data_IF_421774880826
#
_entry.id   IF_421774880826
#
_cell.length_a   1.000
_cell.length_b   1.000
_cell.length_c   1.000
_cell.angle_alpha   90.00
_cell.angle_beta   90.00
_cell.angle_gamma   90.00
#
_symmetry.space_group_name_H-M   'P 1'
#
loop_
_entity.id
_entity.type
_entity.pdbx_description
1 polymer ?
#
# COMPACT_ATOMS: atom_id res chain seq x y z
N UNK A 1 13.30 -34.98 3.63
CA UNK A 1 14.10 -33.72 4.25
C UNK A 1 13.00 -33.29 4.45
N UNK A 2 13.18 -32.66 5.75
CA UNK A 2 11.93 -31.45 6.12
C UNK A 2 12.50 -30.04 5.39
N UNK A 3 10.75 -29.55 4.98
CA UNK A 3 10.88 -28.50 4.09
C UNK A 3 12.14 -27.08 4.77
N UNK A 4 12.64 -26.94 3.98
CA UNK A 4 13.53 -25.78 4.12
C UNK A 4 12.59 -24.62 4.40
N UNK A 5 12.80 -24.24 5.79
CA UNK A 5 12.15 -22.53 5.93
C UNK A 5 12.50 -21.42 5.01
N UNK A 6 11.85 -20.88 4.69
CA UNK A 6 12.25 -19.50 2.95
C UNK A 6 11.82 -18.24 3.61
N UNK A 7 12.56 -17.14 3.95
CA UNK A 7 12.24 -16.08 4.18
C UNK A 7 11.68 -15.65 2.48
N UNK A 8 10.25 -15.62 2.27
CA UNK A 8 9.98 -15.08 1.04
C UNK A 8 9.93 -13.58 0.78
N UNK A 9 10.34 -13.20 -0.32
CA UNK A 9 10.48 -11.69 -0.60
C UNK A 9 9.65 -11.90 -2.03
N UNK A 10 8.68 -10.82 -1.89
CA UNK A 10 8.12 -10.50 -2.94
C UNK A 10 8.19 -9.23 -3.82
N UNK A 11 8.79 -9.05 -4.80
CA UNK A 11 8.68 -8.29 -5.39
C UNK A 11 7.62 -7.75 -6.33
N UNK A 12 7.18 -6.18 -6.13
CA UNK A 12 6.04 -5.75 -7.09
C UNK A 12 6.90 -4.90 -8.01
N UNK A 13 6.63 -5.80 -9.65
CA UNK A 13 7.52 -5.68 -10.42
C UNK A 13 7.11 -4.77 -11.29
N UNK A 14 5.43 -4.01 -10.97
CA UNK A 14 4.93 -2.79 -11.72
C UNK A 14 5.44 -1.99 -11.29
N UNK A 15 5.41 -1.33 -9.61
CA UNK A 15 5.83 -0.36 -8.70
C UNK A 15 7.81 -0.09 -8.74
N UNK A 16 8.89 -1.44 -8.87
CA UNK A 16 9.47 -1.62 -9.24
C UNK A 16 10.51 -0.72 -10.64
N UNK A 17 9.85 -1.24 -11.05
CA UNK A 17 9.73 -1.16 -12.90
C UNK A 17 9.27 0.45 -13.61
N UNK A 18 8.65 0.83 -12.87
CA UNK A 18 7.32 1.84 -13.74
C UNK A 18 7.36 2.95 -12.56
N UNK A 19 8.70 3.82 -12.12
CA UNK A 19 8.70 4.77 -10.93
C UNK A 19 8.42 6.11 -11.27
N UNK A 20 8.34 6.52 -12.41
CA UNK A 20 8.54 7.41 -12.80
C UNK A 20 7.58 8.14 -14.32
N UNK A 21 8.18 7.72 -15.36
CA UNK A 21 7.07 7.74 -16.93
C UNK A 21 6.50 6.98 -17.50
N UNK A 22 5.23 6.34 -16.56
CA UNK A 22 4.62 4.79 -16.67
C UNK A 22 5.23 3.93 -17.88
N UNK A 23 6.46 4.01 -18.24
CA UNK A 23 7.18 3.19 -19.05
C UNK A 23 7.76 1.69 -17.78
N UNK A 24 7.91 0.63 -18.09
CA UNK A 24 8.54 -0.50 -17.49
C UNK A 24 10.39 -0.12 -17.90
N UNK A 25 10.37 0.03 -16.72
CA UNK A 25 12.23 -0.19 -17.11
C UNK A 25 12.75 -1.66 -16.42
N UNK A 26 13.42 -2.88 -17.15
CA UNK A 26 13.51 -4.12 -16.95
C UNK A 26 14.66 -4.18 -16.11
N UNK A 27 15.95 -3.22 -16.85
CA UNK A 27 16.96 -3.64 -15.72
C UNK A 27 16.66 -2.95 -14.52
N UNK A 28 15.59 -2.09 -14.10
CA UNK A 28 15.57 -2.07 -12.08
C UNK A 28 15.22 -2.93 -11.24
N UNK A 29 14.06 -3.56 -12.52
CA UNK A 29 13.26 -5.35 -12.00
C UNK A 29 14.39 -5.96 -11.55
N UNK A 30 15.29 -6.17 -12.89
CA UNK A 30 16.18 -7.21 -12.54
C UNK A 30 17.24 -6.84 -11.46
N UNK A 31 17.91 -5.47 -11.24
CA UNK A 31 18.83 -5.58 -10.04
C UNK A 31 18.10 -5.55 -8.73
N UNK A 32 16.79 -5.24 -8.84
CA UNK A 32 16.14 -5.88 -7.56
C UNK A 32 15.81 -7.21 -7.08
N UNK A 33 15.62 -7.69 -8.32
CA UNK A 33 15.49 -9.39 -7.83
C UNK A 33 17.03 -9.65 -7.87
N UNK A 34 18.24 -9.40 -8.50
CA UNK A 34 19.28 -9.48 -8.27
C UNK A 34 20.19 -9.04 -6.96
N UNK A 35 19.72 -8.30 -6.20
CA UNK A 35 20.21 -7.81 -5.04
C UNK A 35 19.62 -8.82 -3.80
N UNK A 36 18.23 -8.89 -4.05
CA UNK A 36 17.82 -10.20 -3.04
C UNK A 36 17.98 -12.17 -3.38
N UNK A 37 18.73 -12.03 -4.60
CA UNK A 37 19.41 -13.30 -4.40
C UNK A 37 21.00 -13.08 -4.46
N UNK A 38 21.07 -11.99 -4.05
CA UNK A 38 23.00 -11.69 -4.24
C UNK A 38 23.01 -12.13 -2.45
N UNK A 39 22.27 -11.35 -1.88
CA UNK A 39 22.44 -12.25 -0.54
C UNK A 39 22.32 -13.03 0.13
N UNK A 40 23.82 -13.06 0.10
CA UNK A 40 24.08 -14.70 1.33
C UNK A 40 23.01 -15.10 1.96
N UNK A 41 23.21 -16.12 2.98
CA UNK A 41 22.34 -16.52 4.31
C UNK A 41 23.06 -15.58 5.38
N UNK A 42 22.96 -14.34 5.49
CA UNK A 42 23.41 -13.51 6.31
C UNK A 42 21.94 -13.38 7.45
N UNK A 43 21.25 -14.41 7.12
CA UNK A 43 19.70 -14.80 8.24
C UNK A 43 19.69 -16.31 8.43
N UNK A 44 18.91 -16.68 9.28
CA UNK A 44 18.80 -18.19 9.83
C UNK A 44 18.10 -18.99 8.85
N UNK A 45 17.90 -18.12 7.42
CA UNK A 45 16.64 -18.79 6.79
C UNK A 45 17.40 -18.22 5.31
N UNK A 46 17.33 -18.90 4.03
CA UNK A 46 17.21 -18.61 2.72
C UNK A 46 16.17 -17.64 2.15
N UNK A 47 17.01 -16.75 1.45
CA UNK A 47 15.85 -15.55 0.84
C UNK A 47 15.28 -16.38 -0.63
N UNK A 48 13.80 -16.72 -0.41
CA UNK A 48 12.96 -16.68 -1.86
C UNK A 48 12.73 -15.33 -2.66
N UNK A 49 13.43 -15.05 -3.75
CA UNK A 49 13.15 -13.92 -4.21
C UNK A 49 12.05 -14.34 -5.34
N UNK A 50 10.77 -13.70 -5.70
CA UNK A 50 10.17 -13.86 -6.95
C UNK A 50 9.28 -11.91 -7.10
N UNK A 51 8.86 -11.92 -8.38
CA UNK A 51 8.61 -10.99 -9.10
C UNK A 51 6.72 -11.30 -9.34
N UNK A 52 6.53 -10.01 -9.02
CA UNK A 52 5.13 -10.37 -9.87
C UNK A 52 5.17 -9.02 -11.02
N UNK A 53 4.64 -9.18 -11.94
CA UNK A 53 4.76 -8.31 -13.47
C UNK A 53 3.56 -8.85 -14.38
N UNK A 54 2.63 -7.78 -15.15
CA UNK A 54 1.51 -7.73 -15.44
C UNK A 54 1.75 -8.25 -17.25
N UNK A 55 1.17 -9.09 -17.29
CA UNK A 55 1.32 -10.23 -18.63
C UNK A 55 1.52 -9.30 -20.09
N UNK A 56 0.82 -8.30 -20.01
CA UNK A 56 0.67 -7.03 -21.52
C UNK A 56 2.14 -6.92 -21.51
N UNK A 57 3.10 -7.10 -20.62
CA UNK A 57 4.51 -6.57 -21.07
C UNK A 57 5.33 -7.69 -22.01
N UNK A 58 4.72 -8.72 -21.91
CA UNK A 58 5.17 -9.38 -23.18
C UNK A 58 4.52 -9.47 -24.20
N UNK A 59 3.25 -9.43 -24.31
CA UNK A 59 2.18 -9.42 -25.15
C UNK A 59 2.46 -8.06 -26.03
N UNK A 60 3.26 -7.08 -26.24
CA UNK A 60 3.30 -5.81 -26.95
C UNK A 60 4.87 -6.37 -27.52
N UNK A 61 4.92 -7.44 -28.63
CA UNK A 61 6.24 -7.48 -29.10
C UNK A 61 6.72 -6.10 -29.78
N UNK A 62 8.31 -5.84 -29.67
CA UNK A 62 8.29 -4.53 -30.42
C UNK A 62 8.39 -4.93 -31.60
N UNK A 63 7.44 -3.84 -32.62
CA UNK A 63 8.21 -3.70 -33.84
C UNK A 63 9.35 -3.05 -34.17
N UNK A 64 10.24 -4.36 -35.20
CA UNK A 64 11.41 -3.70 -35.36
C UNK A 64 11.09 -2.74 -36.68
N UNK A 65 11.71 -1.26 -36.34
CA UNK A 65 11.85 0.03 -37.31
C UNK A 65 11.15 0.78 -37.45
N UNK A 66 10.14 0.83 -36.23
CA UNK A 66 9.13 2.06 -35.85
C UNK A 66 10.37 3.06 -35.38
N UNK A 67 11.21 4.16 -35.73
CA UNK A 67 11.76 4.82 -35.58
C UNK A 67 10.99 6.28 -35.56
N UNK A 68 9.54 6.21 -35.41
CA UNK A 68 8.22 6.93 -35.40
C UNK A 68 7.64 7.35 -34.12
N UNK A 69 7.22 8.69 -33.38
CA UNK A 69 6.49 9.29 -32.53
C UNK A 69 5.39 8.49 -32.87
N UNK A 70 4.84 7.75 -32.55
CA UNK A 70 3.33 6.79 -32.41
C UNK A 70 3.30 5.75 -31.50
N UNK A 71 2.88 6.39 -30.40
CA UNK A 71 1.99 5.24 -29.82
C UNK A 71 1.58 4.10 -29.87
N UNK A 72 2.16 3.09 -28.77
CA UNK A 72 1.64 2.53 -27.86
C UNK A 72 2.25 1.14 -27.37
N UNK A 73 2.59 1.56 -25.84
CA UNK A 73 3.02 0.78 -25.14
C UNK A 73 4.24 -0.60 -24.92
N UNK A 74 5.11 -0.39 -26.49
CA UNK A 74 5.68 -1.23 -26.92
C UNK A 74 7.23 -1.20 -26.07
N UNK A 75 7.41 -2.32 -25.13
CA UNK A 75 8.62 -2.44 -24.36
C UNK A 75 9.93 -2.45 -25.51
N UNK A 76 11.11 -1.57 -24.86
CA UNK A 76 12.37 -1.98 -25.92
C UNK A 76 12.87 -3.19 -26.16
N UNK A 77 13.23 -3.52 -27.32
CA UNK A 77 13.78 -4.89 -27.33
C UNK A 77 14.38 -5.32 -26.32
N UNK A 78 15.38 -4.68 -25.87
CA UNK A 78 16.62 -5.41 -25.06
C UNK A 78 15.97 -5.77 -23.67
N UNK A 79 14.92 -4.90 -23.05
CA UNK A 79 13.95 -4.87 -22.13
C UNK A 79 13.27 -6.03 -21.87
N UNK A 80 12.64 -6.22 -23.81
CA UNK A 80 11.73 -7.63 -23.67
C UNK A 80 12.49 -9.07 -23.43
N UNK A 81 13.50 -8.58 -23.72
CA UNK A 81 14.44 -9.74 -24.31
C UNK A 81 14.74 -9.80 -22.50
N UNK A 82 15.22 -9.47 -21.81
CA UNK A 82 15.70 -9.42 -20.52
C UNK A 82 14.11 -9.91 -19.64
N UNK A 83 13.42 -9.25 -19.70
CA UNK A 83 12.24 -9.80 -18.99
C UNK A 83 11.73 -11.40 -19.31
N UNK A 84 11.29 -11.45 -20.46
CA UNK A 84 11.57 -12.96 -21.43
C UNK A 84 12.50 -14.18 -20.32
N UNK A 85 13.65 -13.37 -20.32
CA UNK A 85 14.78 -14.40 -19.50
C UNK A 85 14.60 -14.57 -18.06
N UNK A 86 14.28 -13.70 -17.53
CA UNK A 86 13.54 -13.59 -16.35
C UNK A 86 12.90 -14.14 -15.77
N UNK A 87 11.58 -14.33 -16.50
CA UNK A 87 10.50 -15.18 -16.74
C UNK A 87 10.79 -16.57 -17.02
N UNK A 88 11.43 -17.00 -17.88
CA UNK A 88 11.89 -18.47 -18.41
C UNK A 88 12.56 -18.95 -16.83
N UNK A 89 12.87 -18.29 -16.23
CA UNK A 89 14.22 -18.44 -15.08
C UNK A 89 13.36 -18.63 -13.32
N UNK A 90 11.77 -18.58 -13.81
CA UNK A 90 11.06 -18.13 -12.55
C UNK A 90 11.24 -17.26 -11.74
N UNK A 91 11.42 -16.40 -11.94
CA UNK A 91 12.51 -14.71 -11.67
C UNK A 91 11.29 -13.87 -11.71
N UNK A 92 10.46 -14.16 -12.44
CA UNK A 92 8.95 -12.98 -12.33
C UNK A 92 8.57 -13.70 -12.73
N UNK A 93 6.89 -13.92 -12.10
CA UNK A 93 5.61 -14.36 -12.59
C UNK A 93 4.92 -13.40 -13.27
N UNK A 94 4.19 -13.97 -14.49
CA UNK A 94 3.33 -13.16 -15.36
C UNK A 94 2.02 -13.24 -14.72
N UNK A 95 1.35 -12.26 -14.12
CA UNK A 95 0.06 -12.41 -13.50
C UNK A 95 -1.37 -12.77 -14.88
N UNK A 96 -1.83 -13.05 -14.88
CA UNK A 96 -3.29 -12.99 -15.48
C UNK A 96 -3.71 -11.70 -16.46
N UNK A 97 -3.58 -11.89 -17.76
CA UNK A 97 -4.00 -10.39 -18.33
C UNK A 97 -5.50 -9.83 -17.53
N UNK A 98 -5.40 -8.90 -17.86
CA UNK A 98 -6.63 -8.01 -16.77
C UNK A 98 -6.57 -8.13 -15.39
N UNK A 99 -6.00 -9.08 -14.94
CA UNK A 99 -5.97 -9.27 -13.54
C UNK A 99 -4.99 -7.78 -12.89
N UNK A 100 -5.68 -7.33 -11.75
CA UNK A 100 -4.45 -6.52 -11.27
C UNK A 100 -3.56 -7.43 -10.10
N UNK A 101 -2.05 -6.95 -10.43
CA UNK A 101 -0.94 -7.59 -9.91
C UNK A 101 -0.95 -7.14 -8.21
N UNK A 102 -1.22 -6.35 -7.73
CA UNK A 102 -1.42 -6.31 -6.17
C UNK A 102 -2.08 -7.68 -5.30
N UNK A 103 -3.30 -8.10 -6.38
CA UNK A 103 -3.86 -9.02 -5.71
C UNK A 103 -3.11 -10.64 -5.48
N UNK A 104 -2.36 -10.62 -6.35
CA UNK A 104 -1.26 -11.84 -6.39
C UNK A 104 0.10 -11.42 -5.66
N UNK A 105 0.49 -10.34 -5.37
CA UNK A 105 1.52 -9.39 -4.78
C UNK A 105 1.26 -10.00 -2.98
N UNK A 106 0.01 -9.19 -2.78
CA UNK A 106 0.00 -9.30 -1.40
C UNK A 106 -0.94 -10.85 -1.11
N UNK A 107 -1.42 -11.50 -1.80
CA UNK A 107 -2.15 -12.97 -1.60
C UNK A 107 -0.76 -13.42 -1.10
N UNK A 108 0.16 -13.70 -1.96
CA UNK A 108 1.36 -14.37 -1.89
C UNK A 108 2.38 -14.31 -0.86
N UNK A 109 2.53 -13.21 -0.48
CA UNK A 109 3.03 -12.75 0.37
C UNK A 109 2.29 -12.89 1.95
N UNK A 110 1.17 -13.02 1.76
CA UNK A 110 0.73 -12.83 3.09
C UNK A 110 0.06 -14.65 3.42
N UNK A 111 0.21 -15.15 1.97
CA UNK A 111 0.62 -16.94 2.12
C UNK A 111 1.67 -17.11 3.08
N UNK A 112 2.78 -16.52 3.22
CA UNK A 112 3.97 -17.22 3.09
C UNK A 112 4.87 -16.29 4.64
N UNK A 113 3.90 -15.41 4.78
CA UNK A 113 4.35 -14.32 6.12
C UNK A 113 5.67 -13.62 5.47
N UNK A 114 5.61 -13.32 3.93
CA UNK A 114 6.74 -12.79 3.74
C UNK A 114 6.55 -11.17 3.62
N UNK A 115 7.74 -10.38 2.74
CA UNK A 115 8.20 -9.38 2.70
C UNK A 115 7.54 -9.02 1.25
N UNK A 116 7.27 -7.67 0.95
CA UNK A 116 6.78 -6.84 -0.41
C UNK A 116 7.86 -5.86 -1.08
N UNK A 117 8.65 -6.13 -1.54
CA UNK A 117 9.24 -4.62 -2.54
C UNK A 117 8.00 -3.91 -3.05
N UNK A 118 7.82 -2.39 -3.01
CA UNK A 118 7.44 -1.81 -3.04
C UNK A 118 6.83 -0.26 -2.31
N UNK A 119 6.96 0.61 -3.10
CA UNK A 119 6.83 1.86 -2.27
C UNK A 119 5.11 2.26 -3.10
N UNK A 120 4.11 1.17 -2.47
CA UNK A 120 3.38 1.52 -2.86
C UNK A 120 2.36 0.74 -1.37
N UNK A 121 1.47 1.66 -0.72
CA UNK A 121 1.35 1.36 0.79
C UNK A 121 -0.17 0.11 0.69
N UNK A 122 -0.84 0.23 -0.63
CA UNK A 122 -1.68 -0.67 -0.81
C UNK A 122 -3.17 -0.06 -0.15
N UNK A 123 -3.66 1.74 -0.07
CA UNK A 123 -4.52 2.01 0.77
C UNK A 123 -5.87 1.60 0.25
N UNK A 124 -6.02 1.34 -0.64
CA UNK A 124 -7.54 0.61 -1.22
C UNK A 124 -7.22 -0.43 -1.06
N UNK A 125 -6.82 -1.17 -0.88
CA UNK A 125 -6.88 -2.67 -0.13
C UNK A 125 -7.04 -2.46 1.04
N UNK A 126 -6.31 -2.05 1.85
CA UNK A 126 -6.71 -1.90 3.20
C UNK A 126 -7.85 -1.07 3.58
N UNK A 127 -8.52 -0.23 3.30
CA UNK A 127 -9.64 0.72 3.43
C UNK A 127 -10.53 -0.31 2.65
N UNK A 128 -10.83 -1.15 1.94
CA UNK A 128 -12.07 -1.95 1.12
C UNK A 128 -11.60 -3.62 2.57
N UNK A 129 -10.56 -3.37 3.48
CA UNK A 129 -11.08 -4.70 4.29
C UNK A 129 -10.79 -5.79 3.45
N UNK A 130 -9.74 -6.03 2.30
CA UNK A 130 -9.88 -7.50 1.64
C UNK A 130 -9.46 -8.45 2.58
N UNK A 131 -9.28 -9.55 2.17
CA UNK A 131 -9.07 -10.46 3.13
C UNK A 131 -8.04 -11.48 2.15
N UNK A 132 -6.92 -11.30 2.71
CA UNK A 132 -5.71 -12.42 1.86
C UNK A 132 -5.74 -13.44 2.57
N UNK A 133 -5.23 -14.90 2.11
CA UNK A 133 -5.05 -16.34 3.28
C UNK A 133 -5.89 -16.34 4.38
N UNK A 134 -6.70 -15.46 4.11
CA UNK A 134 -7.60 -15.70 5.63
C UNK A 134 -7.63 -14.65 6.27
N UNK A 135 -6.68 -14.00 6.40
CA UNK A 135 -6.22 -12.72 6.93
C UNK A 135 -6.55 -10.94 6.23
N UNK A 136 -7.14 -10.33 7.38
CA UNK A 136 -7.39 -9.11 6.76
C UNK A 136 -6.47 -8.10 6.61
N UNK A 137 -5.88 -7.88 5.68
CA UNK A 137 -5.22 -7.11 5.17
C UNK A 137 -5.02 -5.01 6.27
N UNK A 138 -4.38 -5.36 6.93
CA UNK A 138 -4.07 -3.91 7.73
C UNK A 138 -2.84 -3.10 7.61
N UNK A 139 -2.75 -1.91 7.97
CA UNK A 139 -2.05 -0.81 7.22
C UNK A 139 -0.78 -1.35 8.39
N UNK A 140 -0.55 -1.83 9.94
CA UNK A 140 0.07 -2.21 10.89
C UNK A 140 0.61 -3.57 9.94
N UNK A 141 0.24 -4.68 9.11
CA UNK A 141 1.02 -5.50 8.17
C UNK A 141 1.48 -4.68 7.16
N UNK A 142 1.27 -3.90 6.41
CA UNK A 142 1.46 -3.52 5.44
C UNK A 142 2.70 -3.06 5.58
N UNK A 143 2.99 -2.01 6.63
CA UNK A 143 4.01 -1.21 7.48
C UNK A 143 5.18 -1.83 7.58
N UNK A 144 4.39 -3.47 8.40
CA UNK A 144 5.39 -4.44 9.02
C UNK A 144 6.78 -5.19 7.97
N UNK A 145 5.66 -5.08 6.46
CA UNK A 145 6.13 -6.43 5.50
C UNK A 145 6.38 -5.84 4.47
N UNK A 146 6.02 -4.52 4.11
CA UNK A 146 6.53 -3.45 2.84
C UNK A 146 8.10 -3.24 3.02
N UNK A 147 8.63 -3.04 2.01
CA UNK A 147 10.15 -3.06 1.93
C UNK A 147 10.38 -1.68 0.89
N UNK A 148 10.20 -0.64 1.52
CA UNK A 148 10.34 0.79 0.56
C UNK A 148 11.64 0.98 0.10
N UNK A 149 12.06 1.81 -1.34
CA UNK A 149 13.17 1.36 -1.71
C UNK A 149 13.28 3.00 -2.68
N UNK A 150 14.68 2.99 -3.01
CA UNK A 150 14.85 4.10 -3.76
C UNK A 150 15.88 3.35 -4.93
N UNK A 151 16.05 4.59 -6.12
CA UNK A 151 17.11 4.03 -7.21
C UNK A 151 18.13 5.50 -7.35
N UNK A 152 19.29 5.00 -7.20
CA UNK A 152 20.74 6.00 -7.01
C UNK A 152 21.19 5.40 -8.50
N UNK A 153 20.60 6.15 -9.63
CA UNK A 153 21.05 5.88 -11.29
C UNK A 153 20.65 4.34 -11.09
N UNK A 154 21.58 3.08 -11.53
CA UNK A 154 20.89 2.11 -11.80
C UNK A 154 21.07 1.12 -10.87
N UNK A 155 21.69 1.62 -8.89
CA UNK A 155 21.64 0.83 -8.24
C UNK A 155 20.18 0.88 -7.43
N UNK A 156 19.68 -0.32 -6.93
CA UNK A 156 18.57 -0.69 -5.71
C UNK A 156 19.02 -0.41 -4.90
N UNK A 157 18.65 0.34 -4.03
CA UNK A 157 18.40 0.69 -2.29
C UNK A 157 17.12 0.54 -1.81
N UNK A 158 17.26 -0.43 -1.45
CA UNK A 158 16.20 -0.42 -0.04
C UNK A 158 16.48 -0.32 1.04
N UNK A 159 15.33 0.54 1.82
CA UNK A 159 15.10 1.02 3.03
C UNK A 159 16.14 -0.09 3.95
N UNK A 160 17.33 0.66 4.35
CA UNK A 160 17.86 -0.53 5.36
C UNK A 160 17.15 -1.04 6.69
N UNK A 161 16.44 0.41 7.60
CA UNK A 161 15.39 -0.11 8.59
C UNK A 161 14.80 -1.54 8.18
N UNK A 162 13.65 -1.69 6.96
CA UNK A 162 12.92 -2.17 6.52
C UNK A 162 14.03 -3.83 5.91
N UNK A 163 14.94 -3.90 5.72
CA UNK A 163 15.99 -4.73 5.80
C UNK A 163 16.52 -5.56 6.59
N UNK A 164 16.29 -4.65 8.40
CA UNK A 164 16.57 -5.04 9.72
C UNK A 164 15.86 -6.56 9.58
N UNK A 165 14.17 -6.09 9.29
CA UNK A 165 13.05 -7.12 9.72
C UNK A 165 13.48 -8.51 8.38
N UNK A 166 13.81 -8.52 7.72
CA UNK A 166 13.78 -9.29 6.32
C UNK A 166 15.00 -10.00 7.35
N UNK A 167 16.51 -9.63 7.73
CA UNK A 167 17.62 -10.21 8.27
C UNK A 167 17.05 -10.96 9.96
N UNK A 168 16.43 -10.41 10.49
CA UNK A 168 15.28 -10.75 11.39
C UNK A 168 14.34 -11.57 11.56
N UNK A 169 13.97 -12.15 10.42
CA UNK A 169 12.99 -13.01 9.79
C UNK A 169 12.80 -13.92 10.72
N UNK A 170 11.53 -14.17 11.18
CA UNK A 170 10.87 -15.60 11.87
C UNK A 170 10.08 -16.08 11.06
N UNK A 171 9.95 -17.47 11.07
CA UNK A 171 8.35 -17.70 10.66
C UNK A 171 7.47 -18.13 11.69
N UNK A 172 6.33 -17.61 11.32
CA UNK A 172 5.08 -17.43 12.24
C UNK A 172 4.96 -18.98 12.28
N UNK A 173 5.06 -19.41 13.09
CA UNK A 173 5.16 -20.89 13.54
C UNK A 173 3.18 -21.13 13.25
N UNK A 174 2.77 -21.67 12.18
CA UNK A 174 1.39 -22.51 11.66
C UNK A 174 1.48 -23.49 12.28
N UNK A 175 0.31 -22.74 13.70
CA UNK A 175 -0.12 -23.86 14.39
C UNK A 175 -0.91 -25.47 13.55
N UNK A 176 0.04 -26.12 13.63
CA UNK A 176 -0.57 -27.60 13.28
C UNK A 176 -0.99 -27.73 14.05
N UNK A 177 -2.39 -27.79 14.49
CA UNK A 177 -3.06 -28.69 15.32
C UNK A 177 -3.31 -29.96 15.61
N UNK A 178 -2.12 -30.66 16.45
CA UNK A 178 -2.25 -31.80 16.38
C UNK A 178 -3.20 -33.05 15.61
N UNK A 179 -3.31 -33.75 15.03
CA UNK A 179 -4.48 -34.78 14.55
C UNK A 179 -5.01 -34.88 16.07
N UNK A 180 -6.12 -35.37 16.32
CA UNK A 180 -7.12 -35.71 17.85
C UNK A 180 -6.29 -37.25 17.56
N UNK A 181 -5.92 -37.73 17.92
CA UNK A 181 -5.37 -39.16 18.08
C UNK A 181 -7.08 -39.68 19.07
N UNK A 182 -7.57 -40.67 18.20
CA UNK A 182 -8.86 -41.02 18.12
C UNK A 182 -8.00 -42.30 19.03
N UNK A 183 -8.41 -41.71 20.55
CA UNK A 183 -9.06 -43.13 21.37
C UNK A 183 -10.02 -43.13 21.82
N UNK A 184 -10.68 -44.54 21.25
CA UNK A 184 -11.94 -44.90 22.13
C UNK A 184 -12.30 -45.90 23.08
N UNK A 185 -13.15 -45.00 24.04
CA UNK A 185 -13.66 -46.06 25.18
C UNK A 185 -12.95 -46.11 25.98
N UNK A 186 -14.08 -46.01 27.52
CA UNK A 186 -14.72 -46.94 28.51
C UNK A 186 -15.53 -46.34 29.04
N UNK A 187 -16.92 -47.01 29.87
CA UNK A 187 -17.97 -46.61 30.01
C UNK A 187 -18.26 -46.17 31.43
N UNK A 188 -19.08 -44.81 31.99
CA UNK A 188 -19.98 -45.20 33.14
C UNK A 188 -21.04 -44.36 33.08
N UNK A 189 -22.24 -45.42 33.13
CA UNK A 189 -23.68 -45.07 32.75
C UNK A 189 -24.16 -44.12 34.07
N UNK A 190 -24.86 -43.36 34.19
CA UNK A 190 -26.16 -43.14 34.93
C UNK A 190 -27.02 -42.04 34.23
N UNK A 191 -28.64 -43.02 34.39
CA UNK A 191 -29.52 -42.45 34.37
C UNK A 191 -29.59 -40.85 34.44
N UNK A 192 -30.72 -39.89 34.05
CA UNK A 192 -32.08 -40.10 33.75
C UNK A 192 -32.89 -38.90 32.95
N UNK A 193 -33.80 -39.07 32.06
CA UNK A 193 -34.77 -38.13 30.92
C UNK A 193 -35.54 -37.45 31.95
N UNK A 194 -36.38 -36.96 30.87
CA UNK A 194 -36.14 -35.31 30.57
C UNK A 194 -37.23 -34.28 31.31
N UNK A 195 -37.59 -33.06 30.87
CA UNK A 195 -38.67 -32.55 30.52
C UNK A 195 -38.96 -31.01 30.02
N UNK A 196 -39.49 -30.77 29.36
CA UNK A 196 -40.00 -29.68 27.85
C UNK A 196 -40.23 -28.50 28.76
N UNK A 197 -40.23 -27.61 27.80
CA UNK A 197 -40.69 -26.86 27.62
C UNK A 197 -40.18 -25.39 26.86
N UNK A 198 -41.00 -25.28 25.51
CA UNK A 198 -41.16 -23.92 24.59
C UNK A 198 -41.69 -22.42 25.29
N UNK A 199 -40.70 -21.62 24.98
CA UNK A 199 -41.12 -20.40 23.74
C UNK A 199 -40.11 -19.32 23.93
N UNK A 200 -40.12 -18.62 22.96
CA UNK A 200 -39.73 -17.37 22.89
C UNK A 200 -40.90 -16.23 23.10
N UNK A 201 -40.76 -14.88 23.42
CA UNK A 201 -40.67 -14.04 22.32
C UNK A 201 -39.87 -12.68 23.08
N UNK A 202 -39.76 -11.65 22.23
CA UNK A 202 -38.19 -10.45 22.04
C UNK A 202 -39.02 -9.33 23.00
N UNK A 203 -37.90 -8.33 23.19
CA UNK A 203 -38.24 -7.19 23.80
C UNK A 203 -36.40 -6.56 24.02
N UNK A 204 -35.69 -5.71 23.47
CA UNK A 204 -35.83 -4.32 23.13
C UNK A 204 -34.72 -3.79 24.37
N UNK A 205 -33.90 -3.11 23.82
CA UNK A 205 -32.79 -1.87 23.92
C UNK A 205 -32.19 -1.36 25.61
N UNK A 206 -31.09 -0.50 25.26
CA UNK A 206 -30.52 0.30 25.92
C UNK A 206 -28.96 -0.88 26.63
N UNK A 207 -28.05 0.13 26.39
CA UNK A 207 -26.70 1.40 27.10
C UNK A 207 -26.17 1.17 28.12
N UNK A 208 -25.11 0.12 28.43
CA UNK A 208 -24.39 1.73 29.00
C UNK A 208 -22.85 0.95 28.52
N UNK A 209 -21.59 1.96 28.41
CA UNK A 209 -21.10 3.10 29.25
C UNK A 209 -19.82 2.94 29.98
N UNK A 210 -18.77 3.06 29.50
CA UNK A 210 -17.62 2.70 29.98
C UNK A 210 -16.42 3.51 29.23
N UNK A 211 -16.09 4.51 29.43
CA UNK A 211 -15.01 5.53 29.30
C UNK A 211 -13.45 5.06 29.97
N UNK A 212 -12.39 5.24 29.10
CA UNK A 212 -11.67 5.85 29.79
C UNK A 212 -10.46 6.40 28.49
N UNK A 213 -10.11 8.18 28.92
CA UNK A 213 -10.03 8.91 28.36
C UNK A 213 -8.11 8.78 28.54
N UNK A 214 -7.42 9.36 28.15
CA UNK A 214 -6.10 10.21 28.45
C UNK A 214 -5.81 11.06 27.09
N UNK A 215 -6.32 12.49 26.87
CA UNK A 215 -6.18 13.69 26.47
C UNK A 215 -4.60 14.38 27.18
N UNK A 216 -3.88 14.40 26.11
CA UNK A 216 -2.68 15.67 26.39
C UNK A 216 -2.99 16.62 25.46
N UNK A 217 -3.30 17.64 25.71
CA UNK A 217 -2.86 18.78 25.25
C UNK A 217 -1.60 19.77 25.39
N UNK A 218 -1.35 19.87 23.35
CA UNK A 218 -0.47 21.14 23.89
C UNK A 218 -1.21 22.17 21.69
N UNK A 219 -1.27 23.38 22.73
CA UNK A 219 -1.42 24.39 21.87
C UNK A 219 -2.35 24.59 20.70
N UNK A 220 -3.43 25.01 20.66
CA UNK A 220 -3.83 26.56 20.10
C UNK A 220 -3.79 27.20 18.79
N UNK A 221 -4.42 26.73 17.86
CA UNK A 221 -5.13 27.35 16.84
C UNK A 221 -7.10 27.29 16.20
N UNK A 222 -7.45 28.27 16.86
CA UNK A 222 -8.94 28.10 16.43
C UNK A 222 -9.21 28.10 14.96
N UNK A 223 -10.07 26.89 15.05
CA UNK A 223 -10.86 27.51 14.17
C UNK A 223 -12.22 27.08 13.87
N UNK A 224 -12.64 27.77 12.87
CA UNK A 224 -14.60 27.53 13.49
C UNK A 224 -15.25 26.23 12.66
N UNK A 225 -16.05 25.53 13.60
CA UNK A 225 -16.60 24.35 12.99
C UNK A 225 -17.78 24.62 12.91
N UNK A 226 -17.95 24.10 11.15
CA UNK A 226 -19.29 23.88 10.65
C UNK A 226 -18.94 22.99 9.33
N UNK A 227 -19.51 21.66 9.73
CA UNK A 227 -19.20 20.06 8.74
C UNK A 227 -18.42 19.09 9.49
N UNK A 228 -18.95 18.10 9.52
CA UNK A 228 -19.04 16.54 10.27
C UNK A 228 -17.54 15.76 10.15
N UNK A 229 -16.97 16.43 11.03
CA UNK A 229 -15.28 15.80 11.04
C UNK A 229 -15.20 14.26 10.83
N UNK A 230 -14.42 13.92 9.78
CA UNK A 230 -13.47 12.58 10.07
C UNK A 230 -12.09 13.12 9.94
N UNK A 231 -11.62 12.68 11.07
CA UNK A 231 -9.85 13.11 11.30
C UNK A 231 -9.26 12.31 10.28
N UNK A 232 -8.96 13.26 9.54
CA UNK A 232 -7.83 12.07 8.33
C UNK A 232 -6.45 12.70 9.04
N UNK A 233 -5.73 11.95 8.94
CA UNK A 233 -4.72 12.44 9.68
C UNK A 233 -3.73 12.63 8.07
N UNK A 234 -3.84 14.06 8.24
CA UNK A 234 -2.81 14.80 6.65
C UNK A 234 -1.69 14.64 7.21
N UNK A 235 -0.59 14.25 6.09
CA UNK A 235 0.62 14.31 6.01
C UNK A 235 0.92 15.53 6.21
N UNK A 236 1.88 16.23 7.02
CA UNK A 236 2.39 17.67 6.63
C UNK A 236 3.96 17.58 6.39
N UNK A 237 4.44 16.87 6.03
CA UNK A 237 6.24 16.67 6.24
C UNK A 237 6.44 17.38 4.68
N UNK A 238 5.77 17.11 3.78
CA UNK A 238 5.48 17.72 2.52
C UNK A 238 4.92 18.68 1.77
N UNK A 239 5.84 19.54 1.44
CA UNK A 239 4.54 20.99 1.24
C UNK A 239 5.62 21.27 -0.14
N UNK A 240 4.69 21.72 -1.19
CA UNK A 240 4.56 22.08 -2.86
C UNK A 240 3.88 23.41 -2.76
N UNK A 241 4.62 24.48 -3.11
CA UNK A 241 3.82 25.50 -3.28
C UNK A 241 3.66 25.90 -5.15
N UNK A 242 2.82 26.23 -5.25
CA UNK A 242 2.21 27.18 -6.33
C UNK A 242 1.89 28.58 -6.41
N UNK A 243 2.39 28.86 -7.73
CA UNK A 243 2.06 30.32 -7.92
C UNK A 243 0.43 30.02 -9.14
N UNK A 244 -0.24 30.78 -8.96
CA UNK A 244 -1.28 31.01 -9.10
C UNK A 244 -1.89 32.11 -9.74
N UNK A 245 -2.51 32.73 -11.03
CA UNK A 245 -2.95 34.26 -11.14
C UNK A 245 -4.10 34.07 -10.27
N UNK A 246 -4.54 35.09 -9.46
CA UNK A 246 -5.86 35.47 -9.16
C UNK A 246 -6.87 34.96 -9.32
N UNK A 247 -7.05 35.49 -11.07
CA UNK A 247 -8.33 35.18 -11.47
C UNK A 247 -9.04 33.67 -11.61
N UNK A 248 -7.89 32.57 -11.10
CA UNK A 248 -8.30 31.29 -11.32
C UNK A 248 -8.80 30.75 -9.63
N UNK A 249 -8.29 31.29 -8.82
CA UNK A 249 -8.65 31.16 -7.44
C UNK A 249 -10.70 30.83 -7.22
N UNK A 250 -11.54 31.44 -8.16
CA UNK A 250 -12.67 31.41 -7.99
C UNK A 250 -13.41 29.66 -8.30
N UNK A 251 -12.50 29.65 -9.71
CA UNK A 251 -12.52 28.46 -10.51
C UNK A 251 -12.12 27.28 -9.96
N UNK A 252 -11.19 27.30 -8.74
CA UNK A 252 -10.61 26.13 -7.92
C UNK A 252 -10.83 26.16 -6.88
N UNK A 253 -11.39 27.27 -6.42
CA UNK A 253 -12.28 26.88 -5.02
C UNK A 253 -14.26 26.58 -5.20
N UNK A 254 -14.37 26.44 -6.34
CA UNK A 254 -15.97 26.79 -6.74
C UNK A 254 -16.92 27.99 -5.86
N UNK A 255 -17.82 27.36 -5.99
CA UNK A 255 -19.03 28.13 -5.12
C UNK A 255 -18.66 27.25 -3.63
N UNK A 256 -18.77 28.12 -3.18
CA UNK A 256 -19.01 27.63 -1.61
C UNK A 256 -17.29 26.57 -1.20
N UNK A 257 -16.33 26.43 -2.04
CA UNK A 257 -15.26 25.70 -1.93
C UNK A 257 -15.14 24.29 -2.00
N UNK A 258 -16.71 24.04 -2.55
CA UNK A 258 -16.75 22.30 -3.02
C UNK A 258 -16.18 21.63 -4.04
N UNK A 259 -15.35 22.49 -4.94
CA UNK A 259 -14.65 22.20 -5.90
C UNK A 259 -13.14 22.17 -5.00
N UNK A 260 -12.73 22.96 -4.28
CA UNK A 260 -11.05 22.42 -3.73
C UNK A 260 -11.37 21.08 -2.71
N UNK A 261 -12.85 21.36 -1.63
CA UNK A 261 -13.20 19.91 -1.12
C UNK A 261 -13.13 18.91 -1.77
N UNK A 262 -14.08 18.58 -2.64
CA UNK A 262 -13.62 17.48 -3.77
C UNK A 262 -12.48 17.26 -4.52
N UNK A 263 -11.73 18.01 -4.76
CA UNK A 263 -9.88 18.14 -5.05
C UNK A 263 -9.03 17.55 -3.84
N UNK A 264 -9.01 17.74 -2.96
CA UNK A 264 -8.91 17.70 -1.89
C UNK A 264 -9.02 16.33 -1.10
N UNK A 265 -10.23 16.07 -1.15
CA UNK A 265 -10.67 14.39 -0.83
C UNK A 265 -10.15 13.01 -2.04
N UNK A 266 -10.05 13.83 -3.04
CA UNK A 266 -9.84 12.75 -4.61
C UNK A 266 -8.36 12.44 -4.67
N UNK A 267 -8.00 13.69 -3.84
CA UNK A 267 -5.78 13.03 -4.20
C UNK A 267 -5.47 13.40 -3.22
N UNK A 268 -6.16 13.20 -1.68
CA UNK A 268 -5.71 13.15 -0.66
C UNK A 268 -5.03 14.25 0.14
N UNK A 269 -4.59 15.19 -0.91
CA UNK A 269 -3.95 16.23 -0.52
C UNK A 269 -4.43 17.68 -0.17
N UNK A 270 -3.90 18.29 1.04
CA UNK A 270 -5.14 19.41 1.98
C UNK A 270 -4.21 20.78 1.26
N UNK A 271 -4.68 21.93 0.92
CA UNK A 271 -4.35 22.71 -0.12
C UNK A 271 -4.67 24.17 1.06
N UNK A 272 -3.99 24.51 0.97
CA UNK A 272 -4.32 26.04 1.86
C UNK A 272 -4.04 27.17 1.30
N UNK A 273 -4.58 27.76 1.36
CA UNK A 273 -5.26 29.42 0.97
C UNK A 273 -4.82 30.37 1.51
N UNK A 274 -4.13 31.41 1.06
CA UNK A 274 -3.96 33.04 1.76
C UNK A 274 -5.08 33.27 2.10
N UNK A 275 -5.30 33.59 3.88
CA UNK A 275 -6.12 34.32 4.41
C UNK A 275 -6.46 36.30 4.09
N UNK A 276 -7.24 36.52 3.65
CA UNK A 276 -7.51 37.48 3.20
C UNK A 276 -7.45 38.27 4.63
N UNK A 277 -7.16 38.21 5.75
CA UNK A 277 -6.87 38.67 7.23
C UNK A 277 -5.83 39.26 7.82
N UNK A 278 -4.48 40.38 6.37
CA UNK A 278 -3.85 40.75 7.00
C UNK A 278 -4.11 42.28 6.03
N UNK A 279 -4.77 42.64 6.85
CA UNK A 279 -5.11 44.38 6.13
C UNK A 279 -6.40 44.95 6.90
N UNK A 280 -5.20 44.87 8.21
CA UNK A 280 -5.41 46.34 9.07
C UNK A 280 -3.87 47.02 9.31
N UNK A 281 -3.06 47.08 8.38
CA UNK A 281 -2.49 48.88 8.41
C UNK A 281 -1.49 49.10 6.87
N UNK A 282 -1.97 50.49 7.05
CA UNK A 282 -1.42 51.55 5.55
C UNK A 282 -0.44 50.91 4.83
N UNK A 283 -0.57 50.97 4.03
CA UNK A 283 0.38 50.79 2.95
C UNK A 283 -0.43 50.53 1.40
N UNK A 284 -0.40 51.32 -0.08
CA UNK A 284 -0.84 51.01 -1.14
C UNK A 284 0.59 49.93 -2.02
N UNK A 285 0.09 49.13 -1.35
CA UNK A 285 1.34 47.87 -2.24
C UNK A 285 0.42 47.01 -2.92
N UNK A 286 0.73 47.40 -4.52
CA UNK A 286 0.10 46.74 -5.46
C UNK A 286 0.16 45.63 -4.94
N UNK A 287 -1.13 44.72 -5.01
CA UNK A 287 -1.86 43.52 -4.80
C UNK A 287 -1.02 42.70 -6.48
N UNK A 288 -0.37 42.04 -6.06
CA UNK A 288 0.26 41.43 -6.71
C UNK A 288 -0.57 40.36 -7.05
N UNK A 289 -0.97 40.03 -8.16
CA UNK A 289 -1.93 39.47 -9.10
C UNK A 289 -1.72 37.57 -9.41
N UNK A 290 -0.68 37.36 -8.61
CA UNK A 290 -0.14 36.23 -7.97
C UNK A 290 -0.42 36.03 -7.17
N UNK A 291 -0.84 34.02 -6.71
CA UNK A 291 -0.97 34.22 -5.46
C UNK A 291 -0.41 32.59 -5.14
N UNK A 292 0.15 32.32 -4.10
CA UNK A 292 1.35 31.03 -3.51
C UNK A 292 0.40 30.02 -2.66
N UNK A 293 -0.27 28.85 -3.46
CA UNK A 293 -1.12 27.70 -2.63
C UNK A 293 -0.35 26.76 -2.04
N UNK A 294 -0.28 26.39 -0.82
CA UNK A 294 0.41 25.50 -0.15
C UNK A 294 0.18 24.12 -0.26
N UNK A 295 0.45 23.03 -1.07
CA UNK A 295 -0.31 22.36 -1.24
C UNK A 295 0.70 20.56 -0.09
N UNK A 296 -0.18 19.71 1.03
CA UNK A 296 -0.04 19.24 1.48
C UNK A 296 -0.15 17.88 0.95
N UNK A 297 0.41 16.83 1.21
CA UNK A 297 0.15 15.70 0.58
C UNK A 297 0.96 14.24 1.24
#
# INVERSE_FOLDING_TARGET
MAPVEECVVVIDGANVACQKDGKAHIPKLAAAIQYFRSLEPTGRYPIKCVAFAPNFWLNVKPTPGSAGPRENGAMETDDWMLLNELVQKDHVILTPSQAHDDFYVIDYAVKYDGFIVTNDMFRDHVSNKRTFHGKRLTSTWVRSHCIDFTFVGKEFMPNPRAMERVFNFQPSVTEVLPPASVTAATLSTTSSLPTSSLQKPLSSDENDGGAANDDVDEDGMVVDNAGTKRSKNIDLSEVTYYKVPRELLPMLHGEGGETMEKFQEYTGTYIVMPSHAARQSSSTMLLSDVLTLSIYG
#
